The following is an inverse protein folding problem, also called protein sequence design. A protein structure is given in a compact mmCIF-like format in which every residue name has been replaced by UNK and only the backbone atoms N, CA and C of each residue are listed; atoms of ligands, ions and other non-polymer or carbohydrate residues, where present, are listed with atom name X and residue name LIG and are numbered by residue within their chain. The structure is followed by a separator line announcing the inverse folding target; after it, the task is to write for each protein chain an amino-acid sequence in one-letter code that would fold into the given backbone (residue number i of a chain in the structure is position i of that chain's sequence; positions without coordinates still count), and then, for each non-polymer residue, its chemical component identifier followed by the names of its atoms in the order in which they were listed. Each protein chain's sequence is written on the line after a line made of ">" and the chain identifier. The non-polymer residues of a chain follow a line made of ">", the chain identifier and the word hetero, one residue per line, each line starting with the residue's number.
data_IF_073737130494
#
_entry.id   IF_073737130494
#
_cell.length_a   1.000
_cell.length_b   1.000
_cell.length_c   1.000
_cell.angle_alpha   90.00
_cell.angle_beta   90.00
_cell.angle_gamma   90.00
#
_symmetry.space_group_name_H-M   'P 1'
#
loop_
_entity.id
_entity.type
_entity.pdbx_description
1 polymer ?
#
# COMPACT_ATOMS: atom_id res chain seq x y z
N UNK A 1 -16.14 -7.36 -24.52
CA UNK A 1 -16.57 -6.59 -23.53
C UNK A 1 -15.45 -5.89 -23.33
N UNK A 2 -15.35 -4.30 -23.90
CA UNK A 2 -14.73 -3.71 -23.75
C UNK A 2 -14.20 -2.69 -22.67
N UNK A 3 -13.71 -2.58 -21.98
CA UNK A 3 -13.53 -1.92 -21.23
C UNK A 3 -12.42 -0.72 -21.55
N UNK A 4 -13.50 0.15 -21.80
CA UNK A 4 -13.14 1.71 -21.85
C UNK A 4 -12.24 2.21 -20.16
N UNK A 5 -10.94 3.30 -20.86
CA UNK A 5 -9.85 3.64 -20.01
C UNK A 5 -10.57 4.78 -18.74
N UNK A 6 -10.64 3.77 -17.78
CA UNK A 6 -11.18 4.41 -16.86
C UNK A 6 -10.09 5.76 -16.58
N UNK A 7 -11.00 6.44 -16.44
CA UNK A 7 -10.29 8.22 -15.59
C UNK A 7 -9.29 8.02 -15.02
N UNK A 8 -8.03 8.33 -15.25
CA UNK A 8 -6.78 8.89 -14.33
C UNK A 8 -7.11 10.43 -14.01
N UNK A 9 -7.19 10.58 -12.51
CA UNK A 9 -7.07 11.61 -11.66
C UNK A 9 -6.19 11.95 -11.43
N UNK A 10 -4.83 13.22 -11.49
CA UNK A 10 -3.97 13.30 -10.84
C UNK A 10 -4.67 14.14 -10.11
N UNK A 11 -4.04 14.18 -8.68
CA UNK A 11 -4.14 15.13 -7.43
C UNK A 11 -2.80 15.39 -6.75
N UNK A 12 -2.09 16.66 -6.56
CA UNK A 12 -0.94 17.11 -5.97
C UNK A 12 -1.95 17.31 -4.27
N UNK A 13 -1.73 16.34 -3.49
CA UNK A 13 -1.79 16.55 -2.28
C UNK A 13 -0.91 16.67 -1.03
N UNK A 14 -0.58 17.93 -0.73
CA UNK A 14 0.30 18.45 0.28
C UNK A 14 -0.47 17.52 1.77
N UNK A 15 0.11 16.85 2.67
CA UNK A 15 -0.19 16.02 3.75
C UNK A 15 0.08 16.97 4.75
N UNK A 16 -0.64 16.97 5.86
CA UNK A 16 -0.41 17.62 7.77
C UNK A 16 -0.39 16.76 7.98
N UNK A 17 0.71 17.24 8.98
CA UNK A 17 1.45 16.26 9.91
C UNK A 17 0.34 16.19 11.11
N UNK A 18 0.33 14.69 11.98
CA UNK A 18 -0.12 14.62 12.75
C UNK A 18 0.78 13.58 13.74
N UNK A 19 1.31 14.53 15.14
CA UNK A 19 2.61 13.92 15.93
C UNK A 19 1.73 13.55 17.27
N UNK A 20 2.04 12.21 16.92
CA UNK A 20 2.30 11.34 18.70
C UNK A 20 3.08 11.58 19.76
N UNK A 21 3.02 12.41 20.67
CA UNK A 21 3.44 12.89 21.67
C UNK A 21 3.48 11.68 22.53
N UNK A 22 5.38 10.72 22.89
CA UNK A 22 5.40 9.93 23.67
C UNK A 22 5.49 11.04 25.00
N UNK A 23 4.39 10.77 25.54
CA UNK A 23 5.29 11.44 27.35
C UNK A 23 6.33 9.88 27.75
N UNK A 24 7.28 10.77 28.07
CA UNK A 24 8.52 10.44 28.67
C UNK A 24 7.99 10.89 30.53
N UNK A 25 7.83 10.16 30.97
CA UNK A 25 7.52 10.75 32.57
C UNK A 25 8.98 11.66 33.04
N UNK A 26 8.94 12.62 33.54
CA UNK A 26 9.23 13.44 34.32
C UNK A 26 8.66 13.56 35.74
N UNK A 27 9.26 13.16 36.87
CA UNK A 27 8.53 13.36 38.07
C UNK A 27 8.80 14.15 38.53
N UNK A 28 7.78 14.86 39.80
CA UNK A 28 8.66 15.72 40.73
C UNK A 28 7.39 17.30 41.13
N UNK A 29 6.73 16.67 42.24
CA UNK A 29 6.94 17.44 43.49
C UNK A 29 5.61 18.27 43.48
N UNK A 30 4.59 17.60 44.80
CA UNK A 30 3.54 18.83 45.41
C UNK A 30 1.96 18.59 45.44
N UNK A 31 1.50 17.94 46.86
CA UNK A 31 0.93 17.48 46.90
C UNK A 31 -0.11 18.59 47.54
N UNK A 32 -1.73 18.33 47.14
CA UNK A 32 -2.44 19.35 47.71
C UNK A 32 -3.89 18.10 47.21
N UNK A 33 -4.42 17.77 47.74
CA UNK A 33 -6.15 17.17 47.77
C UNK A 33 -7.08 17.95 48.15
N UNK A 34 -8.15 17.59 46.90
CA UNK A 34 -9.10 17.88 46.75
C UNK A 34 -10.08 16.48 47.26
N UNK A 35 -11.08 16.77 47.93
CA UNK A 35 -12.31 16.06 48.25
C UNK A 35 -13.07 16.11 46.84
N UNK A 36 -13.53 14.19 46.42
CA UNK A 36 -13.64 14.11 45.21
C UNK A 36 -15.59 13.25 45.86
N UNK A 37 -16.50 14.28 44.97
CA UNK A 37 -17.63 14.08 45.05
C UNK A 37 -17.98 12.49 44.31
N UNK A 38 -19.15 12.13 45.00
CA UNK A 38 -18.91 10.36 44.40
C UNK A 38 -19.24 10.07 42.71
N UNK A 39 -18.75 9.42 41.96
CA UNK A 39 -18.78 9.53 40.66
C UNK A 39 -20.08 8.07 40.97
N UNK A 40 -21.02 8.55 40.22
CA UNK A 40 -21.70 7.33 39.92
C UNK A 40 -21.12 6.33 38.45
N UNK A 41 -21.15 5.59 38.86
CA UNK A 41 -21.06 3.95 38.00
C UNK A 41 -21.23 4.57 36.69
N UNK A 42 -20.51 5.29 35.83
CA UNK A 42 -20.77 4.88 34.30
C UNK A 42 -20.46 3.30 33.49
N UNK A 43 -21.79 2.71 33.56
CA UNK A 43 -21.81 1.15 33.00
C UNK A 43 -20.20 0.55 32.56
N UNK A 44 -20.04 -0.35 33.50
CA UNK A 44 -18.72 -1.49 32.71
C UNK A 44 -19.14 -1.69 31.46
N UNK A 45 -17.94 -0.71 30.63
CA UNK A 45 -17.46 -1.62 29.04
C UNK A 45 -16.97 -2.37 29.94
N UNK A 46 -17.24 -3.98 29.40
CA UNK A 46 -16.57 -5.09 29.65
C UNK A 46 -15.45 -4.89 29.08
N UNK A 47 -14.47 -4.95 29.45
CA UNK A 47 -12.78 -4.92 29.01
C UNK A 47 -12.77 -6.25 28.54
N UNK A 48 -12.63 -6.03 27.14
CA UNK A 48 -12.09 -7.27 26.08
C UNK A 48 -10.68 -7.86 26.95
N UNK A 49 -10.96 -8.51 27.69
CA UNK A 49 -9.28 -9.11 28.21
C UNK A 49 -8.20 -9.19 27.29
N UNK A 50 -7.93 -8.37 26.87
CA UNK A 50 -6.17 -8.86 25.94
C UNK A 50 -5.81 -10.61 26.25
N UNK A 51 -6.18 -11.09 25.33
CA UNK A 51 -5.25 -12.53 25.83
C UNK A 51 -3.46 -12.40 25.68
N UNK A 52 -3.61 -12.59 26.67
CA UNK A 52 -2.30 -12.96 27.12
C UNK A 52 -1.13 -13.59 25.62
N UNK A 53 -0.35 -12.28 24.90
CA UNK A 53 0.22 -13.27 23.89
C UNK A 53 0.27 -14.85 23.57
N UNK A 54 -0.66 -15.65 22.85
CA UNK A 54 -0.61 -17.00 22.60
C UNK A 54 0.51 -17.32 22.10
N UNK A 55 0.92 -18.40 23.10
CA UNK A 55 1.88 -19.29 22.62
C UNK A 55 1.39 -19.46 21.06
N UNK A 56 1.79 -18.95 19.96
CA UNK A 56 1.63 -19.92 18.11
C UNK A 56 1.91 -21.29 18.93
N UNK A 57 1.61 -22.04 18.52
CA UNK A 57 1.64 -23.44 17.98
C UNK A 57 2.92 -23.68 16.99
N UNK A 58 4.13 -24.26 17.34
CA UNK A 58 5.28 -24.47 16.18
C UNK A 58 5.07 -24.13 15.14
N UNK A 59 5.73 -23.90 14.35
CA UNK A 59 5.39 -23.36 12.93
C UNK A 59 6.13 -25.02 12.01
N UNK A 60 5.41 -25.75 11.63
CA UNK A 60 5.73 -26.42 11.00
C UNK A 60 6.31 -26.06 9.45
N UNK A 61 7.83 -25.69 9.10
CA UNK A 61 8.83 -25.63 7.98
C UNK A 61 8.52 -26.60 7.02
N UNK A 62 8.17 -28.01 7.41
CA UNK A 62 8.27 -28.63 6.59
C UNK A 62 7.34 -28.54 5.53
N UNK A 63 6.13 -28.02 6.31
CA UNK A 63 4.43 -27.65 5.57
C UNK A 63 5.04 -26.52 4.63
N UNK A 64 5.72 -25.88 4.34
CA UNK A 64 5.97 -24.50 3.10
C UNK A 64 6.21 -25.00 2.07
N UNK A 65 5.58 -24.54 0.76
CA UNK A 65 5.35 -25.06 -0.27
C UNK A 65 7.06 -24.15 -0.70
N UNK A 66 8.03 -25.31 -1.36
CA UNK A 66 9.16 -24.21 -1.83
C UNK A 66 9.26 -24.02 -3.31
N UNK A 67 8.52 -24.54 -4.03
CA UNK A 67 7.84 -24.38 -5.43
C UNK A 67 7.69 -22.71 -5.35
N UNK A 68 8.46 -21.89 -6.52
CA UNK A 68 7.68 -20.84 -6.52
C UNK A 68 6.30 -20.52 -7.23
N UNK A 69 5.17 -19.76 -6.65
CA UNK A 69 4.21 -19.49 -7.74
C UNK A 69 4.65 -18.59 -8.60
N UNK A 70 4.74 -19.24 -10.09
CA UNK A 70 4.71 -18.43 -10.75
C UNK A 70 3.54 -17.27 -11.56
N UNK A 71 4.36 -16.08 -11.52
CA UNK A 71 3.02 -15.18 -11.43
C UNK A 71 3.44 -13.70 -12.31
N UNK A 72 2.86 -12.75 -12.71
CA UNK A 72 3.54 -11.47 -13.27
C UNK A 72 3.87 -10.70 -12.17
N UNK A 73 4.86 -9.94 -12.09
CA UNK A 73 5.25 -8.73 -11.50
C UNK A 73 5.30 -7.87 -11.88
N UNK A 74 5.87 -6.76 -11.41
CA UNK A 74 6.82 -5.42 -11.67
C UNK A 74 8.01 -5.64 -11.26
N UNK A 75 8.72 -4.99 -12.34
CA UNK A 75 10.31 -5.15 -12.49
C UNK A 75 10.82 -4.16 -13.00
N UNK A 76 12.48 -3.68 -12.55
CA UNK A 76 13.23 -3.14 -12.68
C UNK A 76 13.25 -1.71 -11.87
N UNK A 77 14.30 -0.32 -12.03
CA UNK A 77 13.92 0.35 -11.17
C UNK A 77 14.30 1.88 -11.84
N UNK A 78 13.68 2.21 -12.00
CA UNK A 78 13.52 4.36 -12.74
C UNK A 78 14.31 5.12 -12.06
N UNK A 79 14.03 6.21 -12.46
CA UNK A 79 14.51 7.44 -11.94
C UNK A 79 13.62 8.02 -10.89
N UNK A 80 13.98 7.93 -9.40
CA UNK A 80 13.39 9.27 -8.45
C UNK A 80 14.21 10.38 -7.65
N UNK A 81 13.07 11.64 -7.81
CA UNK A 81 13.94 12.66 -7.56
C UNK A 81 14.08 13.15 -6.10
N UNK A 82 13.08 12.72 -5.75
CA UNK A 82 12.69 13.18 -3.87
C UNK A 82 13.13 11.62 -2.96
N UNK A 83 12.61 10.36 -3.22
CA UNK A 83 13.01 9.75 -2.19
C UNK A 83 13.13 8.06 -3.20
N UNK A 84 14.21 7.25 -3.20
CA UNK A 84 14.47 6.41 -3.41
C UNK A 84 14.39 4.88 -1.99
N UNK A 85 13.45 4.57 -2.13
CA UNK A 85 13.37 2.82 -1.20
C UNK A 85 12.56 2.02 -1.70
N UNK A 86 11.26 1.64 -2.26
CA UNK A 86 10.53 0.50 -2.51
C UNK A 86 10.67 0.55 -4.10
N UNK A 87 10.51 -0.11 -5.02
CA UNK A 87 9.79 -0.70 -6.42
C UNK A 87 8.36 -0.17 -6.26
N UNK A 88 7.80 -1.07 -5.40
CA UNK A 88 6.16 -0.48 -5.36
C UNK A 88 5.66 0.82 -3.85
N UNK A 89 5.50 1.78 -4.31
CA UNK A 89 5.08 2.49 -3.65
C UNK A 89 3.95 2.09 -2.48
N UNK A 90 2.53 2.39 -3.67
CA UNK A 90 1.31 1.99 -3.35
C UNK A 90 1.04 0.90 -4.33
N UNK A 91 -0.70 0.10 -4.30
CA UNK A 91 -1.32 -0.65 -4.27
C UNK A 91 -3.00 0.06 -3.94
N UNK A 92 -3.83 0.14 -5.11
CA UNK A 92 -5.28 0.38 -5.12
C UNK A 92 -6.19 -0.71 -6.02
N UNK A 93 -7.24 -1.22 -5.24
CA UNK A 93 -8.21 -2.75 -6.06
C UNK A 93 -9.05 -1.24 -6.18
N UNK A 94 -9.65 -1.89 -7.40
CA UNK A 94 -11.25 -1.59 -8.00
C UNK A 94 -11.73 -3.02 -9.12
N UNK A 95 -12.36 -3.52 -8.38
CA UNK A 95 -13.47 -4.52 -8.69
C UNK A 95 -12.42 -5.60 -8.59
N UNK A 96 -11.85 -6.55 -9.32
CA UNK A 96 -10.79 -7.38 -9.84
C UNK A 96 -9.61 -6.90 -10.36
N UNK A 97 -9.60 -5.59 -10.19
CA UNK A 97 -8.44 -5.16 -10.66
C UNK A 97 -7.41 -4.23 -9.58
N UNK A 98 -6.21 -5.08 -9.17
CA UNK A 98 -5.08 -4.79 -8.74
C UNK A 98 -4.09 -3.62 -9.20
N UNK A 99 -4.45 -2.54 -9.04
CA UNK A 99 -3.37 -1.37 -9.69
C UNK A 99 -1.76 -1.05 -8.86
N UNK A 100 -1.24 -1.37 -9.28
CA UNK A 100 0.29 -1.23 -8.33
C UNK A 100 0.80 0.04 -8.80
N UNK A 101 1.26 0.82 -8.55
CA UNK A 101 2.19 2.06 -8.25
C UNK A 101 3.22 2.45 -8.07
N UNK A 102 4.72 3.11 -8.96
CA UNK A 102 5.94 2.78 -8.30
C UNK A 102 7.22 3.38 -9.11
N UNK A 103 8.22 3.02 -9.00
CA UNK A 103 9.26 3.25 -9.38
C UNK A 103 9.89 2.46 -10.27
N UNK A 104 8.92 1.12 -10.54
CA UNK A 104 9.27 -0.05 -11.76
C UNK A 104 9.23 0.66 -13.30
N UNK A 105 9.51 0.30 -14.09
CA UNK A 105 9.74 0.36 -15.62
C UNK A 105 9.70 -0.79 -16.09
N UNK A 106 9.02 -1.91 -15.65
CA UNK A 106 8.47 -2.72 -16.17
C UNK A 106 7.40 -3.94 -15.78
N UNK A 107 6.89 -4.97 -16.27
CA UNK A 107 6.59 -6.03 -16.01
C UNK A 107 7.43 -7.25 -16.58
N UNK A 108 7.29 -8.26 -15.86
CA UNK A 108 7.85 -9.46 -16.02
C UNK A 108 6.85 -10.72 -15.53
N UNK A 109 7.23 -11.59 -16.36
CA UNK A 109 6.16 -13.38 -16.20
C UNK A 109 7.24 -13.99 -15.82
N UNK A 110 7.32 -14.30 -14.44
CA UNK A 110 8.32 -15.43 -13.40
C UNK A 110 9.65 -15.13 -13.66
N UNK A 111 10.02 -13.62 -12.76
CA UNK A 111 11.39 -12.78 -12.59
C UNK A 111 12.31 -13.88 -12.40
N UNK A 112 12.35 -15.12 -12.08
CA UNK A 112 13.01 -16.03 -11.94
C UNK A 112 13.46 -16.81 -13.34
N UNK A 113 12.68 -16.76 -14.29
CA UNK A 113 13.04 -17.55 -15.60
C UNK A 113 13.62 -16.48 -16.45
N UNK A 114 14.59 -16.80 -16.93
CA UNK A 114 15.95 -16.02 -17.81
C UNK A 114 15.10 -16.45 -18.82
N UNK A 115 14.39 -17.21 -19.09
CA UNK A 115 13.95 -16.84 -20.75
C UNK A 115 12.29 -15.90 -20.84
N UNK A 116 12.55 -15.39 -19.84
CA UNK A 116 10.81 -14.35 -19.58
C UNK A 116 11.38 -12.90 -20.27
N UNK A 117 10.57 -12.52 -20.91
CA UNK A 117 10.79 -11.10 -21.42
C UNK A 117 10.26 -10.09 -20.71
N UNK A 118 11.18 -8.83 -19.92
CA UNK A 118 10.40 -7.26 -19.62
C UNK A 118 9.86 -7.03 -20.60
N UNK A 119 8.33 -6.34 -20.06
CA UNK A 119 7.80 -5.56 -20.93
C UNK A 119 7.79 -3.78 -19.99
N UNK A 120 8.06 -3.38 -21.21
CA UNK A 120 7.45 -1.75 -20.67
C UNK A 120 6.53 -1.51 -20.51
N UNK A 121 6.18 -0.93 -18.88
CA UNK A 121 5.09 -0.61 -18.09
C UNK A 121 5.43 0.11 -17.07
N UNK A 122 5.98 1.55 -17.35
CA UNK A 122 6.70 2.12 -16.07
C UNK A 122 5.68 2.85 -15.46
N UNK A 123 6.20 2.79 -13.94
CA UNK A 123 5.17 3.40 -12.91
C UNK A 123 3.56 2.90 -11.85
N UNK A 124 3.15 2.74 -13.25
CA UNK A 124 1.57 2.02 -12.86
C UNK A 124 1.41 0.97 -13.93
N UNK A 125 0.96 0.23 -13.09
CA UNK A 125 0.66 -1.11 -13.68
C UNK A 125 -0.55 -1.87 -13.30
N UNK A 126 -1.66 -2.75 -13.83
CA UNK A 126 -2.42 -3.45 -13.37
C UNK A 126 -2.39 -5.08 -13.60
N UNK A 127 -2.78 -5.86 -12.69
CA UNK A 127 -3.35 -6.88 -12.36
C UNK A 127 -4.72 -7.54 -11.90
N UNK A 128 -5.15 -8.80 -12.90
CA UNK A 128 -5.87 -9.79 -12.34
C UNK A 128 -5.78 -10.08 -10.87
N UNK A 129 -6.69 -9.88 -10.05
CA UNK A 129 -6.51 -10.34 -8.36
C UNK A 129 -6.36 -11.51 -8.30
N UNK A 130 -7.75 -12.43 -8.87
CA UNK A 130 -7.98 -13.58 -8.76
C UNK A 130 -6.96 -14.83 -9.33
N UNK A 131 -6.14 -14.17 -10.61
CA UNK A 131 -5.21 -14.97 -11.56
C UNK A 131 -3.77 -14.69 -11.56
N UNK A 132 -3.85 -12.98 -10.73
CA UNK A 132 -2.14 -12.69 -10.99
C UNK A 132 -1.67 -12.46 -12.42
N UNK A 133 -2.74 -12.02 -13.41
CA UNK A 133 -2.32 -11.96 -14.64
C UNK A 133 -2.22 -10.62 -15.03
N UNK A 134 -1.36 -10.19 -15.85
CA UNK A 134 -1.25 -8.74 -16.02
C UNK A 134 -2.15 -8.24 -16.86
N UNK A 135 -2.80 -7.55 -16.92
CA UNK A 135 -3.61 -6.47 -17.74
C UNK A 135 -3.10 -5.61 -18.94
N UNK A 136 -2.43 -6.41 -19.74
CA UNK A 136 -1.79 -6.06 -21.13
C UNK A 136 -2.88 -4.79 -22.08
N UNK A 137 -4.29 -4.37 -21.70
CA UNK A 137 -5.01 -3.69 -22.24
C UNK A 137 -4.67 -1.63 -21.62
N UNK A 138 -4.33 -2.33 -19.90
CA UNK A 138 -3.98 -0.58 -19.36
C UNK A 138 -2.69 -0.31 -19.62
N UNK A 139 -2.65 0.50 -20.09
CA UNK A 139 -1.38 1.22 -20.63
C UNK A 139 -1.08 2.74 -20.54
N UNK A 140 -1.66 3.44 -19.51
CA UNK A 140 -1.44 4.92 -18.97
C UNK A 140 0.20 4.90 -19.31
N UNK A 141 0.67 6.04 -19.84
CA UNK A 141 2.41 6.63 -19.84
C UNK A 141 2.55 7.59 -18.78
N UNK A 142 3.22 7.35 -17.72
CA UNK A 142 3.56 8.30 -16.88
C UNK A 142 5.09 8.57 -17.03
N UNK A 143 5.16 10.37 -17.18
CA UNK A 143 7.52 10.39 -17.10
C UNK A 143 8.16 10.29 -15.85
N UNK A 144 7.32 10.42 -14.91
CA UNK A 144 7.99 9.83 -13.34
C UNK A 144 6.99 9.26 -12.84
N UNK A 145 7.50 8.80 -11.38
CA UNK A 145 7.49 7.64 -10.63
C UNK A 145 5.96 8.38 -9.87
N UNK A 146 5.23 7.15 -9.27
CA UNK A 146 3.65 6.91 -8.74
C UNK A 146 4.03 7.06 -7.31
N UNK A 147 3.56 7.50 -6.67
CA UNK A 147 4.01 7.44 -5.15
C UNK A 147 2.46 7.10 -4.75
N UNK A 148 1.50 7.54 -4.84
CA UNK A 148 -0.25 7.15 -3.80
C UNK A 148 -0.85 6.56 -5.26
N UNK A 149 -1.45 5.95 -4.68
CA UNK A 149 -3.14 5.32 -5.60
C UNK A 149 -4.18 5.44 -4.64
N UNK A 150 -5.26 6.04 -4.91
CA UNK A 150 -6.34 5.92 -4.12
C UNK A 150 -7.56 5.66 -4.69
N UNK A 151 -8.99 5.26 -4.19
CA UNK A 151 -9.91 5.10 -4.72
C UNK A 151 -10.82 5.88 -4.61
N UNK A 152 -11.62 6.65 -5.61
CA UNK A 152 -12.44 7.70 -5.29
C UNK A 152 -14.17 6.83 -5.10
N UNK A 153 -14.83 7.72 -4.43
CA UNK A 153 -16.10 6.86 -4.29
C UNK A 153 -17.19 6.32 -5.50
N UNK A 154 -16.78 7.23 -6.98
CA UNK A 154 -17.62 6.48 -7.80
C UNK A 154 -15.91 5.59 -8.77
N UNK A 155 -15.54 4.80 -8.03
CA UNK A 155 -15.21 4.06 -8.88
C UNK A 155 -13.40 4.61 -9.69
N UNK A 156 -13.38 5.76 -9.24
CA UNK A 156 -12.22 6.76 -10.44
C UNK A 156 -10.70 5.83 -9.38
N UNK A 157 -9.76 5.95 -10.78
CA UNK A 157 -8.43 5.66 -9.45
C UNK A 157 -7.72 7.13 -10.14
N UNK A 158 -7.45 7.34 -8.39
CA UNK A 158 -6.91 8.87 -8.04
C UNK A 158 -5.18 8.30 -7.95
N UNK A 159 -4.08 9.22 -8.75
CA UNK A 159 -3.08 8.79 -8.78
C UNK A 159 -2.17 9.91 -8.33
N UNK A 160 -1.42 10.10 -7.28
CA UNK A 160 -0.42 10.88 -7.02
C UNK A 160 1.12 10.61 -7.08
N UNK A 161 2.25 11.16 -7.40
CA UNK A 161 3.59 10.82 -7.79
C UNK A 161 4.46 12.17 -8.27
N UNK A 162 5.53 11.95 -9.29
CA UNK A 162 6.35 13.06 -9.20
C UNK A 162 6.21 13.25 -10.76
N UNK A 163 5.23 12.72 -11.39
CA UNK A 163 5.13 12.65 -12.67
C UNK A 163 4.17 14.51 -13.25
N UNK A 164 5.27 14.76 -14.58
CA UNK A 164 4.50 16.04 -15.07
C UNK A 164 3.54 15.75 -16.31
N UNK A 165 3.24 14.74 -16.81
CA UNK A 165 3.34 14.66 -18.15
C UNK A 165 2.52 12.97 -17.84
N UNK A 166 1.07 12.91 -18.60
CA UNK A 166 0.56 11.35 -18.38
C UNK A 166 -0.12 11.59 -20.04
N UNK A 167 -0.06 10.14 -20.54
CA UNK A 167 -0.04 10.16 -21.82
C UNK A 167 0.23 11.11 -23.02
N UNK A 168 1.38 11.59 -23.00
CA UNK A 168 2.22 12.33 -24.03
C UNK A 168 1.77 14.49 -24.08
#
# INVERSE_FOLDING_TARGET
>A
MTIAATAVVALVATVFAFTVASADEVGGGGASTPVEPPVQAAGAQSAVSAAAPGVVDSVDFAKLETTPIRQWGVVGTGSSYTAAKPQVWDFAEIGTTVFVGGIFTGVQRNADDPTSSVIAQPYLAAFDRDTGEWISTFRPTFDRAVYALDVAPDGTLLVGGEFTTVNG
#
